data_IF_483835440066
#
_entry.id   IF_483835440066
#
_cell.length_a   1.000
_cell.length_b   1.000
_cell.length_c   1.000
_cell.angle_alpha   90.00
_cell.angle_beta   90.00
_cell.angle_gamma   90.00
#
_symmetry.space_group_name_H-M   'P 1'
#
loop_
_entity.id
_entity.type
_entity.pdbx_description
1 polymer ?
#
# COMPACT_ATOMS: atom_id res chain seq x y z
N UNK A 1 -7.36 -36.45 28.30
CA UNK A 1 -7.80 -35.10 28.43
C UNK A 1 -7.76 -34.90 27.15
N UNK A 2 -9.26 -34.48 26.69
CA UNK A 2 -9.96 -33.79 25.63
C UNK A 2 -9.42 -32.47 25.71
N UNK A 3 -9.00 -32.69 24.33
CA UNK A 3 -8.76 -30.99 23.68
C UNK A 3 -10.44 -30.61 22.98
N UNK A 4 -10.25 -29.70 23.44
CA UNK A 4 -12.07 -28.67 23.17
C UNK A 4 -11.08 -28.80 21.65
N UNK A 5 -11.92 -28.57 20.28
CA UNK A 5 -11.58 -27.68 19.21
C UNK A 5 -12.40 -26.41 19.41
N UNK A 6 -11.72 -25.62 19.85
CA UNK A 6 -12.46 -24.47 19.92
C UNK A 6 -12.70 -24.26 18.18
N UNK A 7 -14.30 -23.58 18.49
CA UNK A 7 -14.64 -23.14 17.04
C UNK A 7 -13.86 -22.38 16.13
N UNK A 8 -13.48 -22.52 15.02
CA UNK A 8 -11.99 -21.43 14.96
C UNK A 8 -12.94 -20.67 13.70
N UNK A 9 -13.30 -19.51 14.09
CA UNK A 9 -13.63 -18.44 13.68
C UNK A 9 -11.92 -17.59 13.06
N UNK A 10 -11.13 -18.67 11.96
CA UNK A 10 -10.09 -17.75 11.90
C UNK A 10 -10.19 -16.25 11.53
N UNK A 11 -9.79 -15.59 12.39
CA UNK A 11 -9.83 -14.30 12.26
C UNK A 11 -8.62 -14.02 11.23
N UNK A 12 -9.37 -12.81 10.58
CA UNK A 12 -8.62 -12.73 9.14
C UNK A 12 -6.99 -12.01 9.70
N UNK A 13 -6.01 -12.45 8.61
CA UNK A 13 -4.58 -12.02 8.39
C UNK A 13 -4.83 -11.14 7.92
N UNK A 14 -3.78 -9.95 8.68
CA UNK A 14 -3.66 -8.56 7.87
C UNK A 14 -2.21 -8.53 7.13
N UNK A 15 -2.46 -8.27 5.50
CA UNK A 15 -1.63 -8.23 4.71
C UNK A 15 -0.94 -6.74 4.47
N UNK A 16 0.09 -6.28 4.68
CA UNK A 16 1.05 -4.76 4.71
C UNK A 16 1.93 -4.57 2.98
N UNK A 17 1.44 -4.39 2.54
CA UNK A 17 2.06 -3.96 1.32
C UNK A 17 2.88 -2.31 0.93
N UNK A 18 3.80 -2.52 1.05
CA UNK A 18 4.69 -1.15 0.91
C UNK A 18 4.79 -0.77 0.04
N UNK A 19 4.87 0.27 -0.24
CA UNK A 19 4.97 1.21 -1.49
C UNK A 19 6.55 1.37 -2.19
N UNK A 20 6.93 2.27 -3.09
CA UNK A 20 8.00 2.71 -3.61
C UNK A 20 8.87 3.12 -3.00
N UNK A 21 10.43 3.10 -3.21
CA UNK A 21 11.38 3.89 -1.93
C UNK A 21 11.35 3.44 -0.85
N UNK A 22 10.77 2.43 -0.53
CA UNK A 22 10.46 1.59 0.98
C UNK A 22 10.39 0.19 0.98
N UNK A 23 10.30 -0.40 1.70
CA UNK A 23 10.31 -1.79 2.25
C UNK A 23 9.20 -2.37 3.04
N UNK A 24 9.12 -3.60 3.76
CA UNK A 24 8.30 -4.08 4.81
C UNK A 24 8.56 -3.26 5.80
N UNK A 25 9.60 -2.74 6.43
CA UNK A 25 9.92 -2.35 7.45
C UNK A 25 9.27 -1.37 7.79
N UNK A 26 8.35 -0.25 6.72
CA UNK A 26 8.09 0.87 7.26
C UNK A 26 7.10 0.89 7.91
N UNK A 27 6.74 -0.76 7.88
CA UNK A 27 5.34 -1.14 8.76
C UNK A 27 5.41 -1.31 10.23
N UNK A 28 6.80 -1.28 10.48
CA UNK A 28 6.81 -1.99 11.86
C UNK A 28 6.43 -1.50 13.07
N UNK A 29 5.85 0.19 13.42
CA UNK A 29 5.33 0.58 14.10
C UNK A 29 4.17 0.05 14.16
N UNK A 30 3.02 -0.36 13.19
CA UNK A 30 1.98 -0.47 12.92
C UNK A 30 1.92 -2.10 13.05
N UNK A 31 3.20 -2.94 12.48
CA UNK A 31 2.66 -4.11 13.01
C UNK A 31 2.49 -4.67 14.12
N UNK A 32 3.89 -3.58 15.03
CA UNK A 32 3.83 -3.92 16.61
C UNK A 32 2.34 -3.36 17.49
N UNK A 33 1.50 -2.65 16.75
CA UNK A 33 0.78 -2.14 17.52
C UNK A 33 -0.77 -3.06 17.27
N UNK A 34 -0.66 -3.61 15.84
CA UNK A 34 -1.67 -4.87 15.22
C UNK A 34 -1.17 -6.03 16.14
N UNK A 35 0.03 -6.43 16.45
CA UNK A 35 0.34 -7.61 16.91
C UNK A 35 -0.18 -7.46 18.82
N UNK A 36 0.06 -6.64 19.24
CA UNK A 36 -0.26 -6.10 20.38
C UNK A 36 -2.16 -6.29 20.97
N UNK A 37 -2.40 -6.11 19.89
CA UNK A 37 -4.30 -6.75 19.74
C UNK A 37 -4.56 -8.32 19.51
N UNK A 38 -3.95 -9.03 19.18
CA UNK A 38 -3.47 -10.48 19.02
C UNK A 38 -3.69 -10.78 17.23
N UNK A 39 -3.85 -9.39 16.38
CA UNK A 39 -3.97 -9.18 15.15
C UNK A 39 -2.21 -10.38 14.39
N UNK A 40 -2.71 -11.37 13.51
CA UNK A 40 -1.82 -12.12 12.51
C UNK A 40 -1.66 -11.05 11.55
N UNK A 41 -0.41 -10.44 11.43
CA UNK A 41 0.37 -9.94 10.55
C UNK A 41 1.01 -10.25 9.94
N UNK A 42 1.87 -10.40 8.07
CA UNK A 42 2.66 -10.07 7.46
C UNK A 42 2.97 -8.70 6.17
N UNK A 43 4.30 -8.73 6.26
CA UNK A 43 4.62 -7.59 5.68
C UNK A 43 5.60 -8.29 4.26
N UNK A 44 4.84 -8.77 2.93
CA UNK A 44 5.38 -9.52 2.33
C UNK A 44 6.39 -8.35 1.45
N UNK A 45 7.55 -8.83 1.07
CA UNK A 45 8.18 -7.69 -0.41
C UNK A 45 7.59 -7.63 -1.43
N UNK A 46 7.37 -6.38 -2.06
CA UNK A 46 6.88 -5.57 -3.12
C UNK A 46 8.05 -5.98 -4.22
N UNK A 47 8.06 -6.29 -5.32
CA UNK A 47 8.97 -6.75 -6.41
C UNK A 47 9.49 -4.94 -6.83
N UNK A 48 8.53 -4.12 -6.94
CA UNK A 48 8.69 -2.94 -7.46
C UNK A 48 9.43 -2.84 -9.12
N UNK A 49 9.03 -3.59 -9.62
CA UNK A 49 9.25 -4.04 -11.20
C UNK A 49 7.91 -3.47 -12.52
N UNK A 50 6.88 -3.87 -11.73
CA UNK A 50 5.84 -3.43 -13.00
C UNK A 50 4.59 -3.98 -12.06
N UNK A 51 3.35 -3.15 -12.18
CA UNK A 51 2.00 -3.44 -11.67
C UNK A 51 1.84 -4.93 -12.08
N UNK A 52 1.70 -5.47 -13.66
CA UNK A 52 1.33 -6.72 -13.71
C UNK A 52 2.59 -7.72 -12.54
N UNK A 53 4.26 -7.73 -13.04
CA UNK A 53 4.56 -8.82 -12.25
C UNK A 53 4.28 -8.40 -10.58
N UNK A 54 4.76 -7.34 -10.10
CA UNK A 54 4.30 -7.34 -8.45
C UNK A 54 2.75 -7.61 -8.09
N UNK A 55 1.89 -7.33 -9.17
CA UNK A 55 0.82 -7.78 -8.67
C UNK A 55 0.50 -9.60 -9.21
N UNK A 56 0.74 -10.06 -9.69
CA UNK A 56 0.94 -11.26 -9.98
C UNK A 56 1.90 -12.13 -8.94
N UNK A 57 2.82 -11.59 -8.04
CA UNK A 57 3.82 -11.72 -6.92
C UNK A 57 2.84 -11.74 -5.40
N UNK A 58 2.15 -10.82 -5.75
CA UNK A 58 1.31 -10.13 -4.36
C UNK A 58 0.34 -11.16 -4.56
N UNK A 59 -0.68 -11.62 -5.23
CA UNK A 59 -1.46 -12.17 -5.50
C UNK A 59 -1.02 -14.01 -5.05
N UNK A 60 -0.42 -14.40 -5.50
CA UNK A 60 0.36 -15.67 -5.58
C UNK A 60 0.66 -15.71 -3.58
N UNK A 61 0.86 -14.59 -3.35
CA UNK A 61 1.20 -14.71 -1.81
C UNK A 61 -0.07 -14.88 -1.16
N UNK A 62 -1.24 -13.81 -1.42
CA UNK A 62 -2.24 -13.49 -0.51
C UNK A 62 -2.99 -15.22 -0.65
N UNK A 63 -3.04 -15.97 -2.11
CA UNK A 63 -3.63 -17.22 -2.31
C UNK A 63 -3.12 -18.26 -1.48
N UNK A 64 -1.69 -18.12 -1.21
CA UNK A 64 -0.88 -19.17 0.26
C UNK A 64 -1.57 -18.60 1.77
N UNK A 65 -2.35 -17.77 1.68
CA UNK A 65 -2.35 -17.34 3.56
C UNK A 65 -3.67 -18.18 3.39
N UNK A 66 -3.75 -19.09 4.53
CA UNK A 66 -4.71 -20.13 5.15
C UNK A 66 -5.78 -18.68 5.86
N UNK A 67 -7.38 -19.16 5.44
CA UNK A 67 -8.18 -18.59 5.78
C UNK A 67 -8.05 -16.81 5.36
N UNK A 68 -9.54 -15.87 5.78
CA UNK A 68 -9.62 -14.51 5.79
C UNK A 68 -8.23 -13.93 5.71
N UNK A 69 -8.36 -13.01 4.59
CA UNK A 69 -7.03 -11.77 4.57
C UNK A 69 -7.75 -10.33 4.58
N UNK A 70 -6.90 -9.43 5.36
CA UNK A 70 -7.87 -7.79 4.85
C UNK A 70 -5.94 -7.44 4.73
N UNK A 71 -6.28 -7.07 3.29
CA UNK A 71 -5.15 -6.51 2.36
C UNK A 71 -5.33 -4.56 2.70
N UNK A 72 -3.80 -4.55 2.55
CA UNK A 72 -3.60 -3.23 3.33
C UNK A 72 -2.38 -2.52 2.54
N UNK A 73 -2.15 -1.59 1.75
CA UNK A 73 -1.57 -1.04 0.58
C UNK A 73 -1.12 0.31 0.81
N UNK A 74 0.06 0.67 0.87
CA UNK A 74 0.67 2.08 0.99
C UNK A 74 1.27 2.23 -0.67
N UNK A 75 0.90 3.84 -0.98
CA UNK A 75 1.66 4.10 -2.08
C UNK A 75 1.39 3.73 -3.39
N UNK A 76 2.47 3.20 -3.86
CA UNK A 76 2.57 2.06 -5.14
C UNK A 76 2.06 0.92 -4.41
N UNK A 77 1.83 0.33 -3.29
CA UNK A 77 1.62 -1.07 -3.00
C UNK A 77 -0.06 -1.20 -2.89
N UNK A 78 -0.92 0.24 -2.75
CA UNK A 78 -2.17 0.42 -3.13
C UNK A 78 -2.85 -0.12 -4.46
N UNK A 79 -1.79 0.85 -5.64
CA UNK A 79 -2.19 -0.03 -7.13
C UNK A 79 -2.25 -1.30 -7.37
N UNK A 80 -0.98 -2.30 -6.40
CA UNK A 80 -0.64 -3.64 -6.91
C UNK A 80 -1.75 -3.99 -6.17
N UNK A 81 -2.22 -3.92 -4.81
CA UNK A 81 -3.55 -4.41 -4.59
C UNK A 81 -4.42 -4.25 -5.31
N UNK A 82 -4.70 -2.89 -5.58
CA UNK A 82 -5.91 -2.90 -6.62
C UNK A 82 -6.40 -4.19 -8.19
N UNK A 83 -5.20 -4.76 -8.18
CA UNK A 83 -4.98 -5.75 -9.17
C UNK A 83 -4.45 -6.90 -9.01
N UNK A 84 -4.02 -7.12 -7.71
CA UNK A 84 -3.69 -8.35 -7.08
C UNK A 84 -4.80 -8.89 -6.67
N UNK A 85 -5.94 -8.04 -5.38
CA UNK A 85 -6.86 -8.88 -5.23
C UNK A 85 -8.39 -9.31 -6.05
N UNK A 86 -8.28 -8.83 -6.99
CA UNK A 86 -8.90 -9.12 -8.16
C UNK A 86 -10.09 -10.46 -8.45
N UNK A 87 -8.94 -11.23 -8.13
CA UNK A 87 -9.15 -12.59 -8.41
C UNK A 87 -8.62 -14.01 -7.15
N UNK A 88 -7.97 -13.05 -5.70
CA UNK A 88 -7.95 -13.62 -4.45
C UNK A 88 -9.22 -14.01 -3.74
N UNK A 89 -9.64 -15.05 -3.80
CA UNK A 89 -11.39 -15.51 -3.50
C UNK A 89 -11.18 -15.09 -1.26
N UNK A 90 -10.24 -15.25 -0.88
CA UNK A 90 -9.35 -15.16 0.43
C UNK A 90 -9.72 -13.49 1.17
N UNK A 91 -9.24 -12.60 0.00
CA UNK A 91 -9.54 -11.15 0.10
C UNK A 91 -10.91 -11.02 0.45
N UNK A 92 -11.05 -10.30 1.91
CA UNK A 92 -12.35 -9.98 2.40
C UNK A 92 -12.51 -7.95 2.43
N UNK A 93 -11.75 -7.73 2.35
CA UNK A 93 -11.43 -5.95 1.84
C UNK A 93 -10.06 -5.60 1.61
N UNK A 94 -10.38 -4.32 1.68
CA UNK A 94 -9.49 -3.56 1.20
C UNK A 94 -8.69 -2.03 2.30
N UNK A 95 -7.43 -1.64 2.60
CA UNK A 95 -7.35 -0.52 2.99
C UNK A 95 -6.18 0.13 2.62
N UNK A 96 -6.04 1.57 1.93
CA UNK A 96 -5.03 2.27 1.02
C UNK A 96 -4.97 2.90 2.13
N UNK A 97 -3.19 3.35 2.24
CA UNK A 97 -2.82 4.10 3.29
C UNK A 97 -1.79 5.30 2.56
N UNK A 98 -2.08 6.40 2.24
CA UNK A 98 -1.66 7.39 1.60
C UNK A 98 -1.12 7.03 -0.10
N UNK A 99 -2.55 6.32 -0.67
CA UNK A 99 -2.31 4.85 -1.78
C UNK A 99 -2.78 5.07 -3.16
N UNK A 100 -1.92 5.03 -4.16
CA UNK A 100 -3.06 4.90 -5.21
C UNK A 100 -4.28 4.22 -5.18
N UNK A 101 -5.12 4.09 -5.58
CA UNK A 101 -6.56 3.65 -6.10
C UNK A 101 -7.06 3.70 -7.37
N UNK A 102 -6.52 3.03 -8.24
CA UNK A 102 -6.93 3.53 -9.66
C UNK A 102 -7.98 2.98 -10.57
N UNK A 103 -8.42 3.62 -11.43
CA UNK A 103 -9.35 2.56 -12.10
C UNK A 103 -8.97 1.79 -13.12
N UNK A 104 -9.71 1.20 -14.04
CA UNK A 104 -9.13 0.48 -15.19
C UNK A 104 -8.92 1.43 -15.95
N UNK A 105 -8.05 1.03 -16.80
CA UNK A 105 -7.14 1.55 -17.51
C UNK A 105 -6.18 2.87 -17.57
N UNK A 106 -6.52 3.31 -15.94
CA UNK A 106 -5.53 4.30 -15.59
C UNK A 106 -4.35 4.10 -15.33
N UNK A 107 -3.63 4.94 -15.63
CA UNK A 107 -1.91 4.96 -14.96
C UNK A 107 -1.51 5.44 -13.77
N UNK A 108 -0.39 5.08 -13.40
CA UNK A 108 0.13 5.94 -12.32
C UNK A 108 1.02 7.59 -12.47
N UNK A 109 1.19 7.62 -13.46
CA UNK A 109 2.24 8.87 -14.39
C UNK A 109 0.35 9.76 -14.80
N UNK A 110 -0.46 9.34 -15.32
CA UNK A 110 -1.68 9.79 -15.72
C UNK A 110 -2.68 10.47 -13.88
N UNK A 111 -2.56 9.70 -13.47
CA UNK A 111 -2.58 10.35 -12.00
C UNK A 111 -1.86 11.12 -11.06
N UNK A 112 -0.60 10.78 -11.02
CA UNK A 112 0.05 11.77 -10.37
C UNK A 112 0.48 13.40 -11.21
N UNK A 113 0.52 13.06 -12.81
CA UNK A 113 0.17 14.36 -13.32
C UNK A 113 -0.87 15.28 -13.51
N UNK A 114 -2.21 14.72 -13.07
CA UNK A 114 -3.28 15.27 -12.70
C UNK A 114 -3.28 16.20 -11.41
N UNK A 115 -2.44 15.60 -10.47
CA UNK A 115 -2.41 16.13 -9.31
C UNK A 115 -1.94 17.80 -8.94
N UNK A 116 -2.42 18.40 -8.52
CA UNK A 116 -2.29 19.71 -7.98
C UNK A 116 -1.04 20.12 -6.85
N UNK A 117 -1.00 18.87 -6.00
CA UNK A 117 -0.42 18.81 -4.52
C UNK A 117 1.07 17.79 -5.13
N UNK A 118 0.70 16.97 -6.01
CA UNK A 118 1.88 16.13 -6.18
C UNK A 118 3.34 17.15 -6.51
N UNK A 119 4.41 16.35 -5.85
CA UNK A 119 5.49 17.35 -6.30
C UNK A 119 7.29 16.53 -6.87
N UNK A 120 6.47 15.35 -6.67
CA UNK A 120 7.71 13.96 -6.81
C UNK A 120 8.26 13.95 -8.17
N UNK A 121 7.55 14.01 -9.12
CA UNK A 121 8.64 14.00 -10.61
C UNK A 121 9.45 14.67 -10.69
N UNK A 122 10.35 16.15 -10.58
CA UNK A 122 11.01 16.64 -10.64
C UNK A 122 12.33 16.26 -9.30
N UNK A 123 11.65 15.49 -8.41
CA UNK A 123 12.59 15.01 -7.52
C UNK A 123 13.34 13.43 -7.58
N UNK A 124 13.00 13.25 -9.05
CA UNK A 124 12.63 11.32 -8.91
C UNK A 124 14.27 11.34 -9.97
N UNK A 125 15.44 10.30 -9.50
CA UNK A 125 16.55 10.04 -10.59
C UNK A 125 16.65 8.91 -11.10
N UNK A 126 16.50 9.20 -12.43
CA UNK A 126 16.34 7.60 -13.04
C UNK A 126 18.34 6.88 -12.53
N UNK A 127 18.19 5.79 -12.81
CA UNK A 127 18.73 4.83 -12.74
C UNK A 127 18.59 3.67 -13.72
N UNK A 128 19.74 2.84 -14.13
CA UNK A 128 19.81 1.81 -15.34
C UNK A 128 20.30 0.58 -14.51
N UNK A 129 19.44 -0.15 -14.56
CA UNK A 129 19.66 -1.84 -13.95
C UNK A 129 19.32 -2.88 -15.13
N UNK A 130 20.04 -4.07 -15.01
CA UNK A 130 20.14 -5.19 -15.61
C UNK A 130 18.54 -6.06 -15.96
N UNK A 131 18.36 -6.09 -17.02
CA UNK A 131 16.58 -7.02 -16.87
C UNK A 131 16.96 -8.45 -16.94
N UNK A 132 18.05 -8.54 -17.23
CA UNK A 132 18.33 -10.24 -17.01
C UNK A 132 18.54 -10.95 -18.24
N UNK A 133 18.55 -10.43 -19.28
CA UNK A 133 18.17 -10.58 -20.50
C UNK A 133 18.78 -9.80 -21.81
N UNK A 134 19.87 -10.48 -22.14
CA UNK A 134 21.40 -10.44 -23.08
C UNK A 134 22.22 -8.83 -22.48
N UNK A 135 22.09 -7.95 -23.08
CA UNK A 135 22.81 -6.94 -22.88
C UNK A 135 21.47 -5.06 -22.44
N UNK A 136 19.99 -5.63 -22.82
CA UNK A 136 19.20 -5.13 -22.39
C UNK A 136 19.07 -4.02 -20.83
N UNK A 137 18.88 -3.23 -20.69
CA UNK A 137 18.98 -2.40 -19.57
C UNK A 137 17.67 -1.48 -19.35
N UNK A 138 16.96 -1.45 -18.29
CA UNK A 138 15.43 -0.73 -17.99
C UNK A 138 16.02 0.26 -16.73
N UNK A 139 15.24 1.31 -17.41
CA UNK A 139 14.79 2.67 -16.22
C UNK A 139 14.27 2.23 -14.70
N UNK A 140 15.02 2.95 -13.84
CA UNK A 140 14.26 2.89 -12.76
C UNK A 140 14.43 4.06 -11.75
N UNK A 141 13.44 5.00 -10.71
CA UNK A 141 13.67 5.77 -10.06
C UNK A 141 13.81 5.82 -8.63
N UNK A 142 14.89 6.48 -8.89
CA UNK A 142 14.67 6.85 -6.88
C UNK A 142 14.38 8.50 -6.50
N UNK A 143 14.25 8.77 -5.33
CA UNK A 143 13.99 10.50 -4.92
C UNK A 143 15.17 10.62 -4.81
N UNK A 144 15.69 11.99 -5.04
CA UNK A 144 16.81 12.51 -4.59
C UNK A 144 16.87 12.69 -3.41
N UNK A 145 18.17 12.42 -2.74
CA UNK A 145 18.43 12.27 -1.71
C UNK A 145 17.96 13.91 -1.11
N UNK A 146 18.35 14.63 -1.50
CA UNK A 146 18.10 16.39 -1.08
C UNK A 146 17.13 16.53 -1.34
N UNK A 147 16.23 16.06 -1.44
CA UNK A 147 14.53 16.85 -1.85
C UNK A 147 14.01 15.32 -1.17
N UNK A 148 14.05 14.24 -0.35
CA UNK A 148 13.64 13.09 -0.13
C UNK A 148 13.14 13.66 1.07
N UNK A 149 13.36 14.27 2.73
CA UNK A 149 12.72 14.86 3.35
C UNK A 149 11.51 15.45 2.68
N UNK A 150 11.45 16.76 2.24
CA UNK A 150 10.54 17.58 1.99
C UNK A 150 9.24 17.02 0.79
N UNK A 151 9.86 16.01 0.41
CA UNK A 151 8.78 15.33 -0.46
C UNK A 151 8.03 14.18 0.07
N UNK A 152 8.83 13.25 0.41
CA UNK A 152 8.31 12.32 0.94
C UNK A 152 8.46 11.69 2.07
N UNK A 153 8.57 12.43 3.47
CA UNK A 153 8.56 12.19 5.03
C UNK A 153 8.95 13.68 5.69
N UNK A 154 7.95 15.03 5.18
CA UNK A 154 8.41 16.17 5.85
C UNK A 154 7.71 16.56 7.22
N UNK A 155 7.37 15.06 7.45
CA UNK A 155 6.55 15.19 9.50
C UNK A 155 7.23 14.30 10.14
N UNK A 156 8.70 13.71 9.60
CA UNK A 156 9.70 12.98 9.96
C UNK A 156 10.82 13.98 10.59
N UNK A 157 11.82 13.55 11.78
CA UNK A 157 13.25 13.98 11.73
C UNK A 157 14.31 14.20 10.57
N UNK A 158 15.04 14.64 10.32
CA UNK A 158 15.78 14.93 9.63
C UNK A 158 16.72 13.69 9.33
N UNK A 159 17.25 13.18 10.33
CA UNK A 159 18.02 12.16 10.72
C UNK A 159 17.46 11.23 9.95
N UNK A 160 16.18 10.63 10.78
CA UNK A 160 15.83 9.46 10.26
C UNK A 160 15.39 9.38 8.43
N UNK A 161 14.83 10.62 7.98
CA UNK A 161 14.76 11.03 6.58
C UNK A 161 15.86 10.83 5.77
N UNK A 162 17.18 11.29 6.28
CA UNK A 162 18.22 10.84 5.65
C UNK A 162 18.94 9.38 5.54
N UNK A 163 18.59 8.56 6.73
CA UNK A 163 18.26 6.63 6.36
C UNK A 163 17.44 6.64 6.13
N UNK A 164 16.65 6.80 5.55
CA UNK A 164 15.40 6.17 4.77
C UNK A 164 16.02 6.51 2.88
N UNK A 165 16.16 8.09 2.52
CA UNK A 165 16.75 7.95 1.39
C UNK A 165 17.82 7.14 1.43
N UNK A 166 18.98 6.79 2.00
CA UNK A 166 20.13 6.05 1.85
C UNK A 166 19.74 4.51 1.75
N UNK A 167 18.85 4.37 2.18
CA UNK A 167 18.15 2.72 2.00
C UNK A 167 16.67 2.63 1.10
N UNK A 168 16.88 4.00 0.42
CA UNK A 168 14.89 3.42 -0.55
C UNK A 168 15.37 2.75 -1.64
N UNK A 169 14.71 1.48 -2.17
CA UNK A 169 14.65 0.66 -3.11
C UNK A 169 13.88 0.96 -4.31
N UNK A 170 14.86 1.01 -5.96
CA UNK A 170 13.84 1.83 -6.48
C UNK A 170 13.15 1.28 -7.01
N UNK A 171 12.14 1.97 -7.45
CA UNK A 171 10.91 1.53 -8.69
C UNK A 171 11.25 1.55 -9.76
N UNK A 172 10.90 0.68 -10.69
CA UNK A 172 11.13 0.72 -12.43
C UNK A 172 10.41 1.56 -12.80
N UNK A 173 10.18 1.83 -14.30
CA UNK A 173 9.69 3.13 -14.55
C UNK A 173 8.50 2.27 -15.32
N UNK A 174 8.12 0.98 -15.67
CA UNK A 174 6.78 0.45 -15.73
C UNK A 174 6.16 1.00 -15.20
N UNK A 175 5.82 0.75 -13.87
CA UNK A 175 4.62 0.68 -12.94
C UNK A 175 4.04 2.09 -13.73
N UNK A 176 4.58 3.42 -14.07
CA UNK A 176 4.00 4.34 -14.53
C UNK A 176 3.15 4.09 -15.65
N UNK A 177 3.30 3.86 -17.01
CA UNK A 177 2.97 3.47 -18.00
C UNK A 177 2.03 2.24 -18.10
N UNK A 178 2.13 1.35 -17.36
CA UNK A 178 1.66 -0.23 -17.18
C UNK A 178 -0.01 0.91 -16.76
N UNK A 179 -0.91 0.20 -17.11
CA UNK A 179 -2.33 0.80 -17.23
C UNK A 179 -3.32 -0.46 -16.20
N UNK A 180 -4.16 0.08 -15.10
CA UNK A 180 -4.58 -0.97 -14.00
C UNK A 180 -5.88 -1.50 -14.96
N UNK A 181 -5.70 -2.81 -14.85
CA UNK A 181 -6.80 -3.51 -14.69
C UNK A 181 -8.22 -3.88 -14.35
N UNK A 182 -9.01 -4.31 -13.84
CA UNK A 182 -10.61 -4.31 -13.24
C UNK A 182 -9.97 -4.56 -11.61
N UNK A 183 -10.20 -3.46 -11.31
CA UNK A 183 -10.27 -3.59 -9.68
C UNK A 183 -10.61 -3.51 -8.87
N UNK A 184 -10.10 -4.81 -7.82
CA UNK A 184 -10.85 -5.04 -6.81
C UNK A 184 -11.77 -4.27 -5.94
N UNK A 185 -11.26 -2.97 -5.95
CA UNK A 185 -12.68 -2.38 -4.86
C UNK A 185 -13.60 -1.96 -5.65
N UNK A 186 -14.18 -2.30 -6.65
CA UNK A 186 -15.21 -2.65 -7.21
C UNK A 186 -16.01 -3.67 -6.85
N UNK A 187 -15.80 -4.51 -6.03
CA UNK A 187 -16.13 -6.04 -5.64
C UNK A 187 -15.89 -5.64 -4.17
N UNK A 188 -14.63 -5.15 -3.51
CA UNK A 188 -14.84 -5.63 -2.07
C UNK A 188 -14.77 -4.10 -1.11
N UNK A 189 -15.35 -4.02 -0.19
CA UNK A 189 -15.27 -3.01 0.89
C UNK A 189 -13.30 -2.65 1.15
N UNK A 190 -13.99 -1.00 1.19
CA UNK A 190 -12.06 -0.38 0.64
C UNK A 190 -12.57 0.72 2.24
N UNK A 191 -11.07 0.78 2.70
CA UNK A 191 -10.97 1.76 3.74
C UNK A 191 -9.70 2.47 2.66
N UNK A 192 -9.97 3.80 3.98
CA UNK A 192 -8.21 4.73 2.79
C UNK A 192 -8.09 5.76 3.96
N UNK A 193 -6.72 5.61 4.38
CA UNK A 193 -6.12 6.63 5.38
C UNK A 193 -5.70 8.17 4.50
N UNK A 194 -6.32 9.53 4.22
CA UNK A 194 -5.54 10.28 3.48
C UNK A 194 -4.48 11.04 4.37
N UNK A 195 -3.47 10.91 3.65
CA UNK A 195 -2.61 12.33 4.71
C UNK A 195 -2.86 13.26 3.71
N UNK A 196 -3.03 14.28 4.70
CA UNK A 196 -3.20 15.98 4.35
C UNK A 196 -2.05 16.47 3.48
N UNK A 197 -1.14 15.95 3.65
CA UNK A 197 0.56 16.88 3.62
C UNK A 197 0.89 15.64 2.96
N UNK A 198 0.29 14.78 1.73
CA UNK A 198 0.91 13.95 0.74
C UNK A 198 1.23 14.95 -0.59
N UNK A 199 2.73 14.71 -0.81
CA UNK A 199 3.47 15.67 -1.77
C UNK A 199 3.99 14.45 -2.76
N UNK A 200 3.54 13.25 -2.30
CA UNK A 200 4.29 12.05 -3.49
C UNK A 200 3.28 12.06 -4.65
N UNK A 201 2.12 11.24 -4.30
CA UNK A 201 0.85 11.13 -4.48
C UNK A 201 -0.14 12.65 -4.98
N UNK A 202 -0.13 13.32 -3.89
CA UNK A 202 -0.86 14.53 -3.54
C UNK A 202 -2.09 14.03 -2.88
N UNK A 203 -2.53 14.85 -1.74
CA UNK A 203 -3.58 14.67 -1.03
C UNK A 203 -5.34 14.76 -1.74
N UNK A 204 -5.06 15.55 -2.65
CA UNK A 204 -6.56 15.83 -3.80
C UNK A 204 -6.22 14.96 -4.79
N UNK A 205 -5.13 14.26 -4.99
CA UNK A 205 -5.25 13.18 -5.75
C UNK A 205 -5.54 11.33 -5.09
N UNK A 206 -5.54 11.66 -3.85
CA UNK A 206 -5.41 10.16 -3.14
C UNK A 206 -6.83 10.37 -2.81
N UNK A 207 -7.43 11.56 -2.06
CA UNK A 207 -8.67 11.86 -1.58
C UNK A 207 -9.98 11.48 -2.87
N UNK A 208 -9.93 12.09 -3.97
CA UNK A 208 -10.98 11.60 -5.38
C UNK A 208 -10.94 10.55 -5.94
N UNK A 209 -9.19 9.57 -5.95
CA UNK A 209 -9.15 8.03 -5.68
C UNK A 209 -10.25 7.15 -5.19
N UNK A 210 -10.05 7.75 -3.49
CA UNK A 210 -10.84 7.07 -2.41
C UNK A 210 -12.15 7.25 -2.69
N UNK A 211 -12.65 8.41 -2.51
CA UNK A 211 -14.21 8.62 -2.98
C UNK A 211 -14.84 8.17 -4.01
N UNK A 212 -13.84 7.90 -5.51
CA UNK A 212 -14.79 7.28 -6.12
C UNK A 212 -14.55 5.61 -5.80
N UNK A 213 -13.97 5.38 -5.10
CA UNK A 213 -13.89 3.80 -4.73
C UNK A 213 -14.83 3.44 -3.85
N UNK A 214 -15.78 4.48 -3.11
CA UNK A 214 -16.76 4.36 -2.08
C UNK A 214 -15.84 4.12 -0.91
N UNK A 215 -14.50 4.52 -0.81
CA UNK A 215 -13.71 4.16 0.73
C UNK A 215 -14.84 4.59 1.75
N UNK A 216 -14.49 3.90 3.16
CA UNK A 216 -14.47 4.73 4.35
C UNK A 216 -13.32 5.47 4.37
N UNK A 217 -12.74 6.91 4.68
CA UNK A 217 -12.17 7.67 4.47
C UNK A 217 -12.17 8.21 6.28
N UNK A 218 -10.74 8.27 6.49
CA UNK A 218 -9.86 8.61 7.73
C UNK A 218 -8.63 9.32 7.45
N UNK A 219 -9.63 10.78 7.47
CA UNK A 219 -8.16 12.05 7.49
C UNK A 219 -7.54 12.28 8.41
N UNK A 220 -5.48 12.31 8.02
CA UNK A 220 -4.57 12.05 8.97
C UNK A 220 -4.20 13.58 8.84
N UNK A 221 -3.39 14.37 9.58
CA UNK A 221 -2.00 15.28 9.24
C UNK A 221 -0.85 14.71 9.14
N UNK A 222 -0.56 15.23 8.04
CA UNK A 222 1.07 14.45 8.11
C UNK A 222 1.64 14.18 6.74
N UNK A 223 2.73 13.75 6.62
CA UNK A 223 3.09 13.26 5.17
C UNK A 223 2.78 12.24 4.32
N UNK A 224 3.50 11.60 3.34
CA UNK A 224 2.88 9.97 2.29
C UNK A 224 3.49 9.14 3.10
N UNK A 225 4.31 9.04 4.24
CA UNK A 225 4.58 8.09 4.96
C UNK A 225 3.89 7.79 6.38
N UNK A 226 2.50 8.03 6.07
CA UNK A 226 1.83 8.69 7.50
C UNK A 226 1.87 6.97 8.74
N UNK A 227 2.40 5.78 8.08
CA UNK A 227 2.14 4.72 8.75
C UNK A 227 3.48 4.78 9.87
N UNK A 228 4.19 5.62 9.26
CA UNK A 228 5.37 5.87 10.22
C UNK A 228 5.35 7.09 11.16
N UNK A 229 4.69 7.96 10.55
CA UNK A 229 4.37 9.32 11.33
C UNK A 229 3.51 9.21 12.41
N UNK A 230 2.29 8.43 12.04
CA UNK A 230 1.34 8.29 12.81
C UNK A 230 0.40 6.83 12.86
N UNK A 231 1.13 5.94 13.30
CA UNK A 231 1.48 4.77 13.06
C UNK A 231 0.10 3.99 14.14
N UNK A 232 -0.61 4.95 15.17
CA UNK A 232 -1.68 4.74 16.09
C UNK A 232 -3.06 4.82 15.08
N UNK A 233 -2.84 5.63 14.31
CA UNK A 233 -4.21 6.35 13.54
C UNK A 233 -4.32 5.08 12.24
N UNK A 234 -3.19 4.81 11.79
CA UNK A 234 -3.47 3.65 10.80
C UNK A 234 -3.16 2.60 11.44
N UNK A 235 -3.18 1.91 12.57
CA UNK A 235 -3.27 0.62 12.98
C UNK A 235 -5.04 0.87 13.23
N UNK A 236 -5.77 2.01 13.63
CA UNK A 236 -6.88 1.66 14.36
C UNK A 236 -7.70 2.19 12.92
N UNK A 237 -7.31 2.38 11.92
CA UNK A 237 -8.46 2.15 10.51
C UNK A 237 -8.31 0.84 10.15
N UNK A 238 -7.37 0.30 10.28
CA UNK A 238 -6.71 -1.21 9.82
C UNK A 238 -8.00 -1.99 10.70
N UNK A 239 -8.06 -1.86 12.36
CA UNK A 239 -8.57 -2.57 12.92
C UNK A 239 -10.19 -2.42 12.93
N UNK A 240 -10.13 -0.95 11.90
CA UNK A 240 -11.99 -0.75 12.16
C UNK A 240 -12.56 -1.91 10.86
N UNK A 241 -11.72 -1.70 9.96
CA UNK A 241 -11.86 -2.37 8.83
C UNK A 241 -12.10 -3.97 8.65
N UNK A 242 -11.01 -4.70 9.84
CA UNK A 242 -10.90 -6.11 10.02
C UNK A 242 -12.17 -6.03 10.87
N UNK A 243 -12.37 -5.08 12.03
CA UNK A 243 -13.20 -5.75 12.87
C UNK A 243 -14.90 -5.39 11.55
N UNK A 244 -14.98 -4.93 10.76
CA UNK A 244 -16.14 -4.71 9.63
C UNK A 244 -15.78 -6.10 8.93
N UNK A 245 -15.37 -7.02 7.79
CA UNK A 245 -15.02 -7.39 7.92
C UNK A 245 -14.95 -9.03 8.34
N UNK A 246 -15.20 -8.96 9.71
CA UNK A 246 -14.94 -10.33 10.11
C UNK A 246 -16.65 -10.11 10.69
N UNK A 247 -17.30 -9.00 11.19
CA UNK A 247 -19.02 -9.68 11.09
C UNK A 247 -19.66 -10.00 9.91
N UNK A 248 -18.97 -10.04 8.61
CA UNK A 248 -19.62 -10.57 7.60
C UNK A 248 -19.23 -11.77 7.31
N UNK A 249 -18.35 -12.32 8.28
CA UNK A 249 -17.92 -13.87 8.05
C UNK A 249 -19.42 -14.54 9.05
N UNK A 250 -19.75 -13.68 9.98
CA UNK A 250 -20.10 -13.95 10.96
C UNK A 250 -21.14 -13.24 11.31
N UNK A 251 -22.53 -13.18 10.47
CA UNK A 251 -24.04 -12.34 10.90
C UNK A 251 -24.66 -12.80 11.81
N UNK A 252 -24.40 -12.07 13.03
CA UNK A 252 -24.98 -12.09 14.07
C UNK A 252 -26.86 -12.45 13.37
N UNK A 253 -27.25 -13.88 13.90
CA UNK A 253 -28.51 -14.34 13.24
C UNK A 253 -29.57 -13.55 15.01
#
# INVERSE_FOLDING_TARGET
MSTNPQDGSEQPTVVLVHGAWADGSSWNDVIERLQAQGVQVTAPANPLRGISIDSAYIASYLEQIPGPVLAVGHSYGGAVLTNAATNAENVLGLVYVAAFVPEEGETLADIAGNSKDSVVTPALRPLQYPTGEGTEAAVEFTIDPAAFHDVFAADLPAEQTSLMAATQRPLSALPFEEPTGDPAWKKLPSWAVVASGDKVIGTDAVRSMAERAGATITDVEGSHVIMISQPQVVAEAILTALAAVSQDIHPTT
#
